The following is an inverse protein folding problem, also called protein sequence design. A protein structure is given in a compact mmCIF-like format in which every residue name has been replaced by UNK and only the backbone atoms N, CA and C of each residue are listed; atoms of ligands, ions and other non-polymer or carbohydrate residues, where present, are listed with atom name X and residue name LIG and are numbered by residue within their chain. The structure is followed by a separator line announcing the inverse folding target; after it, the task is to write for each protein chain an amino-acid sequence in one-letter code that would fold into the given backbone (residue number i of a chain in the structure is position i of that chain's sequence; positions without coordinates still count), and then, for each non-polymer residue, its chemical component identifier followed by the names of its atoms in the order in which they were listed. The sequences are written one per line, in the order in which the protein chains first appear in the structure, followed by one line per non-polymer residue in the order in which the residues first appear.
data_IF_686088720541
#
_entry.id   IF_686088720541
#
_cell.length_a   1.000
_cell.length_b   1.000
_cell.length_c   1.000
_cell.angle_alpha   90.00
_cell.angle_beta   90.00
_cell.angle_gamma   90.00
#
_symmetry.space_group_name_H-M   'P 1'
#
loop_
_entity.id
_entity.type
_entity.pdbx_description
1 polymer ?
#
# COMPACT_ATOMS: atom_id res chain seq x y z
N UNK A 1 20.65 -15.67 -10.30
CA UNK A 1 19.94 -14.48 -9.58
C UNK A 1 19.71 -14.83 -8.07
N UNK A 2 20.48 -14.86 -6.87
CA UNK A 2 19.49 -14.93 -5.48
C UNK A 2 17.78 -14.95 -5.49
N UNK A 3 17.05 -15.80 -5.00
CA UNK A 3 15.81 -15.82 -4.70
C UNK A 3 15.46 -14.62 -4.36
N UNK A 4 14.68 -14.17 -5.03
CA UNK A 4 13.72 -12.93 -4.88
C UNK A 4 13.06 -12.94 -3.58
N UNK A 5 13.18 -13.65 -2.29
CA UNK A 5 12.19 -13.84 -1.07
C UNK A 5 12.24 -12.73 -0.66
N UNK A 6 10.60 -12.27 -0.99
CA UNK A 6 9.35 -11.33 -0.47
C UNK A 6 9.70 -11.70 1.46
N UNK A 7 10.19 -10.53 2.02
CA UNK A 7 10.45 -9.78 3.51
C UNK A 7 8.87 -9.22 4.11
N UNK A 8 8.51 -8.78 3.09
CA UNK A 8 7.37 -8.10 3.75
C UNK A 8 6.01 -8.28 2.71
N UNK A 9 4.72 -7.81 3.34
CA UNK A 9 3.56 -7.81 2.14
C UNK A 9 2.45 -6.83 2.40
N UNK A 10 1.75 -6.92 1.89
CA UNK A 10 0.56 -5.24 1.76
C UNK A 10 -0.43 -6.05 1.54
N UNK A 11 -1.57 -5.30 1.66
CA UNK A 11 -2.84 -5.46 1.34
C UNK A 11 -3.70 -4.79 0.73
N UNK A 12 -3.77 -4.86 -0.64
CA UNK A 12 -4.70 -4.01 -1.55
C UNK A 12 -6.13 -4.45 -1.52
N UNK A 13 -6.61 -3.72 -0.56
CA UNK A 13 -7.75 -3.49 -0.02
C UNK A 13 -8.60 -2.62 -1.10
N UNK A 14 -9.52 -3.78 -2.21
CA UNK A 14 -11.06 -3.01 -2.93
C UNK A 14 -11.91 -2.99 -2.54
N UNK A 15 -12.72 -2.68 -2.48
CA UNK A 15 -14.04 -2.29 -2.33
C UNK A 15 -14.78 -1.86 -3.54
N UNK A 16 -16.19 -2.17 -3.78
CA UNK A 16 -17.24 -2.63 -5.03
C UNK A 16 -18.29 -1.83 -4.88
N UNK A 17 -18.20 -0.98 -3.02
CA UNK A 17 -19.81 0.08 -3.44
C UNK A 17 -19.47 1.17 -2.03
N UNK A 18 -19.69 2.28 -2.00
CA UNK A 18 -20.74 2.45 -3.25
C UNK A 18 -19.85 2.86 -4.72
N UNK A 19 -18.62 2.77 -4.41
CA UNK A 19 -17.80 3.03 -5.93
C UNK A 19 -16.37 2.43 -5.67
N UNK A 20 -16.00 1.98 -6.96
CA UNK A 20 -15.12 1.27 -6.76
C UNK A 20 -13.63 2.10 -5.81
N UNK A 21 -12.88 1.52 -4.68
CA UNK A 21 -12.06 2.62 -4.15
C UNK A 21 -11.01 1.43 -3.43
N UNK A 22 -9.99 1.82 -3.17
CA UNK A 22 -8.66 1.77 -2.27
C UNK A 22 -8.30 2.05 -1.61
N UNK A 23 -7.73 0.92 0.08
CA UNK A 23 -7.85 1.82 0.98
C UNK A 23 -6.36 2.02 0.58
N UNK A 24 -6.25 2.98 1.34
CA UNK A 24 -4.86 4.39 1.45
C UNK A 24 -4.32 4.65 2.89
N UNK A 25 -3.21 4.23 3.57
CA UNK A 25 -3.04 4.38 4.56
C UNK A 25 -1.54 5.73 4.91
N UNK A 26 -2.26 6.98 5.24
CA UNK A 26 -0.97 7.82 5.49
C UNK A 26 -0.53 7.10 6.79
N UNK A 27 1.05 7.19 6.40
CA UNK A 27 1.79 6.34 7.92
C UNK A 27 2.59 7.53 8.24
N UNK A 28 2.65 7.29 9.59
CA UNK A 28 2.50 8.07 10.69
C UNK A 28 4.40 8.67 10.83
N UNK A 29 4.84 10.15 11.13
CA UNK A 29 6.03 10.12 10.92
C UNK A 29 6.60 9.58 12.34
N UNK A 30 7.89 8.92 11.69
CA UNK A 30 8.94 7.92 12.40
C UNK A 30 10.31 8.25 11.87
N UNK A 31 10.99 9.16 12.35
CA UNK A 31 12.04 9.73 12.00
C UNK A 31 13.17 8.40 11.55
N UNK A 32 13.15 7.30 12.04
CA UNK A 32 13.76 5.85 11.95
C UNK A 32 13.06 5.22 10.52
N UNK A 33 11.68 5.85 10.09
CA UNK A 33 11.06 5.12 8.83
C UNK A 33 11.89 5.64 7.61
N UNK A 34 12.46 5.10 6.83
CA UNK A 34 12.27 5.90 5.35
C UNK A 34 10.84 5.93 4.39
N UNK A 35 9.79 5.66 5.02
CA UNK A 35 8.80 5.53 4.05
C UNK A 35 7.93 6.26 5.70
N UNK A 36 8.70 7.05 6.49
CA UNK A 36 7.44 8.23 7.52
C UNK A 36 7.16 9.34 6.74
N UNK A 37 5.79 9.31 6.91
CA UNK A 37 4.78 10.28 6.11
C UNK A 37 4.16 9.13 4.91
N UNK A 38 5.01 8.79 3.93
CA UNK A 38 4.22 8.54 2.81
C UNK A 38 3.11 7.57 2.49
N UNK A 39 2.32 7.86 1.74
CA UNK A 39 1.15 6.83 1.34
C UNK A 39 1.57 5.72 1.24
N UNK A 40 0.84 4.82 1.75
CA UNK A 40 0.56 3.39 1.42
C UNK A 40 -0.05 1.93 1.40
N UNK A 41 0.23 0.91 1.12
CA UNK A 41 -1.57 0.03 1.33
C UNK A 41 -0.60 -0.22 3.06
N UNK A 42 -2.28 -1.25 3.76
CA UNK A 42 -1.58 -1.52 4.62
C UNK A 42 -0.71 -2.59 4.60
N UNK A 43 0.49 -2.78 5.92
CA UNK A 43 1.30 -4.22 5.34
C UNK A 43 2.73 -3.75 5.71
N UNK A 44 3.35 -4.67 6.30
CA UNK A 44 5.08 -4.51 6.86
C UNK A 44 5.57 -5.73 6.78
N UNK A 45 6.51 -5.97 7.57
CA UNK A 45 7.78 -6.85 7.56
C UNK A 45 7.31 -8.11 7.97
N UNK A 46 7.67 -9.37 7.40
CA UNK A 46 7.32 -10.36 7.89
C UNK A 46 7.98 -10.82 9.47
N UNK A 47 7.10 -11.13 10.32
CA UNK A 47 7.91 -11.84 12.11
C UNK A 47 7.99 -12.92 11.93
N UNK A 48 8.34 -13.78 12.42
CA UNK A 48 9.05 -15.05 13.22
C UNK A 48 8.07 -15.78 13.46
N UNK A 49 6.95 -15.25 14.13
CA UNK A 49 5.50 -15.99 14.19
C UNK A 49 4.53 -16.01 13.00
N UNK A 50 5.38 -15.51 11.90
CA UNK A 50 4.40 -14.85 10.65
C UNK A 50 3.91 -16.16 10.03
N UNK A 51 3.30 -17.41 9.98
CA UNK A 51 3.57 -18.69 8.93
C UNK A 51 3.99 -18.87 7.58
N UNK A 52 3.17 -17.44 7.12
CA UNK A 52 3.46 -17.20 5.96
C UNK A 52 3.05 -15.27 5.71
N UNK A 53 4.06 -15.13 4.51
CA UNK A 53 3.46 -13.58 4.28
C UNK A 53 1.76 -13.09 3.92
N UNK A 54 0.82 -13.77 3.74
CA UNK A 54 -0.55 -14.07 3.57
C UNK A 54 -0.89 -13.31 5.01
N UNK A 55 0.15 -14.19 6.04
CA UNK A 55 -0.45 -14.20 7.31
C UNK A 55 0.15 -12.72 8.10
N UNK A 56 1.18 -12.52 7.67
CA UNK A 56 1.74 -10.76 7.73
C UNK A 56 0.87 -10.08 7.62
N UNK A 57 -0.03 -9.80 5.75
CA UNK A 57 -0.12 -9.08 5.63
C UNK A 57 -1.57 -8.87 6.65
N UNK A 58 -2.45 -10.34 6.72
CA UNK A 58 -3.60 -9.76 7.58
C UNK A 58 -3.35 -9.23 8.65
N UNK A 59 -2.43 -9.64 9.77
CA UNK A 59 -1.80 -9.14 11.14
C UNK A 59 -1.75 -7.76 10.76
N UNK A 60 -0.88 -7.35 10.17
CA UNK A 60 -0.57 -6.13 9.78
C UNK A 60 -1.52 -5.06 9.63
N UNK A 61 -2.30 -5.39 8.91
CA UNK A 61 -4.09 -4.53 8.45
C UNK A 61 -4.74 -5.08 9.60
N UNK A 62 -5.00 -5.59 10.83
CA UNK A 62 -5.39 -5.60 11.79
C UNK A 62 -5.07 -4.34 12.93
N UNK A 63 -3.31 -4.80 12.84
CA UNK A 63 -2.68 -3.85 13.95
C UNK A 63 -2.39 -2.12 13.49
N UNK A 64 -2.63 -2.24 12.46
CA UNK A 64 -3.07 -0.80 11.45
C UNK A 64 -4.14 -0.05 11.56
N UNK A 65 -4.95 -0.86 10.81
CA UNK A 65 -6.87 -0.21 10.36
C UNK A 65 -7.81 -0.99 11.10
N UNK A 66 -7.27 -2.04 12.07
CA UNK A 66 -8.84 -2.69 12.95
C UNK A 66 -9.11 -3.74 11.97
N UNK A 67 -8.97 -3.75 10.54
CA UNK A 67 -9.96 -4.08 9.31
C UNK A 67 -9.66 -5.70 9.22
N UNK A 68 -10.42 -6.45 9.52
CA UNK A 68 -10.75 -8.15 9.54
C UNK A 68 -10.67 -8.94 8.16
N UNK A 69 -9.63 -9.24 7.62
CA UNK A 69 -9.44 -10.00 6.48
C UNK A 69 -9.31 -11.27 6.91
N UNK A 70 -9.61 -11.96 6.02
CA UNK A 70 -9.87 -13.29 5.90
C UNK A 70 -8.74 -14.06 4.72
N UNK A 71 -8.60 -14.99 4.53
CA UNK A 71 -8.13 -15.84 3.26
C UNK A 71 -8.94 -15.83 2.18
N UNK A 72 -9.84 -16.37 2.50
CA UNK A 72 -11.01 -16.41 1.41
C UNK A 72 -11.21 -15.06 0.86
N UNK A 73 -11.33 -14.04 1.49
CA UNK A 73 -11.79 -12.57 0.49
C UNK A 73 -10.47 -11.96 -0.20
N UNK A 74 -9.37 -13.60 -0.59
CA UNK A 74 -8.01 -12.80 -1.04
C UNK A 74 -8.33 -13.43 -2.32
N UNK A 75 -8.60 -12.97 -3.26
CA UNK A 75 -8.48 -12.62 -4.95
C UNK A 75 -7.45 -13.44 -5.29
N UNK A 76 -6.44 -12.49 -5.26
CA UNK A 76 -5.29 -12.67 -5.78
C UNK A 76 -4.11 -12.30 -5.11
N UNK A 77 -2.84 -12.70 -5.84
CA UNK A 77 -1.47 -12.43 -5.46
C UNK A 77 -0.96 -11.95 -6.67
N UNK A 78 -0.39 -10.45 -6.46
CA UNK A 78 0.67 -10.38 -7.48
C UNK A 78 2.21 -10.51 -7.56
N UNK A 79 2.83 -10.35 -8.79
CA UNK A 79 4.05 -10.92 -8.94
C UNK A 79 4.82 -9.98 -7.37
N UNK A 80 6.25 -10.73 -6.84
CA UNK A 80 7.10 -10.18 -6.10
C UNK A 80 7.64 -8.65 -6.39
N UNK A 81 7.56 -7.75 -5.83
CA UNK A 81 7.80 -6.37 -6.16
C UNK A 81 8.86 -5.39 -5.40
N UNK A 82 10.22 -4.63 -5.67
CA UNK A 82 10.88 -4.04 -4.64
C UNK A 82 10.09 -2.67 -4.23
N UNK A 83 10.65 -2.80 -3.24
CA UNK A 83 10.11 -1.41 -2.96
C UNK A 83 11.42 -0.65 -2.38
N UNK A 84 11.60 0.86 -2.67
CA UNK A 84 12.92 1.20 -2.28
C UNK A 84 13.69 1.13 -2.89
N UNK A 85 13.54 0.99 -4.30
CA UNK A 85 14.47 0.74 -5.41
C UNK A 85 16.09 1.58 -5.26
N UNK A 86 15.78 2.63 -4.41
CA UNK A 86 16.95 4.16 -4.42
C UNK A 86 17.42 3.95 -3.36
N UNK A 87 17.11 2.44 -2.19
CA UNK A 87 18.11 2.37 -0.99
C UNK A 87 19.18 1.55 -1.17
N UNK A 88 20.06 1.37 -0.48
CA UNK A 88 21.04 0.31 -0.39
C UNK A 88 20.62 -1.25 -0.24
N UNK A 89 19.48 -1.00 0.28
CA UNK A 89 18.88 -2.69 0.31
C UNK A 89 17.45 -2.44 0.13
N UNK A 90 17.11 -2.60 -1.08
CA UNK A 90 15.24 -2.70 -1.10
C UNK A 90 14.84 -3.51 -0.56
N UNK A 91 13.57 -3.70 -0.06
CA UNK A 91 12.55 -4.60 0.16
C UNK A 91 11.67 -5.32 -0.39
N UNK A 92 11.48 -6.38 -0.59
CA UNK A 92 11.08 -7.27 -1.47
C UNK A 92 9.64 -7.55 -0.76
N UNK A 93 8.55 -7.22 -1.34
CA UNK A 93 7.15 -7.21 -1.29
C UNK A 93 6.35 -7.80 -2.02
N UNK A 94 5.56 -8.67 -1.40
CA UNK A 94 4.57 -9.55 -1.48
C UNK A 94 3.05 -8.81 -1.75
N UNK A 95 2.70 -8.45 -2.65
CA UNK A 95 1.04 -7.29 -2.58
C UNK A 95 -0.13 -8.96 -2.80
N UNK A 96 -0.82 -8.69 -1.91
CA UNK A 96 -2.28 -9.45 -2.06
C UNK A 96 -3.36 -8.24 -2.39
N UNK A 97 -4.17 -9.14 -3.25
CA UNK A 97 -5.58 -8.51 -3.56
C UNK A 97 -6.66 -9.27 -2.81
N UNK A 98 -6.99 -8.23 -2.14
CA UNK A 98 -8.73 -8.27 -1.01
C UNK A 98 -9.62 -7.38 -1.78
N UNK A 99 -10.89 -8.40 -2.06
CA UNK A 99 -11.91 -7.64 -3.05
C UNK A 99 -13.15 -8.06 -1.52
N UNK A 100 -14.02 -6.69 -1.29
CA UNK A 100 -14.62 -6.59 -0.45
C UNK A 100 -15.95 -5.95 -1.03
N UNK A 101 -16.93 -5.91 -0.50
CA UNK A 101 -18.35 -5.77 -1.13
C UNK A 101 -18.32 -4.34 -0.74
N UNK A 102 -18.35 -3.73 0.66
CA UNK A 102 -18.57 -2.55 1.11
C UNK A 102 -17.17 -2.07 1.83
N UNK A 103 -16.79 -0.61 2.10
CA UNK A 103 -16.03 -0.28 2.91
C UNK A 103 -16.32 -1.00 4.46
N UNK A 104 -15.25 -1.62 5.14
CA UNK A 104 -14.73 -2.52 6.23
C UNK A 104 -15.01 -1.25 7.54
N UNK A 105 -15.04 -1.17 8.68
CA UNK A 105 -14.86 -0.35 9.77
C UNK A 105 -13.47 -0.09 9.64
N UNK A 106 -12.93 0.99 10.02
CA UNK A 106 -11.95 1.33 10.25
C UNK A 106 -11.33 1.90 11.51
N UNK A 107 -10.53 1.68 12.35
CA UNK A 107 -9.86 1.73 13.66
C UNK A 107 -8.71 2.09 13.54
N UNK A 108 -7.93 3.30 13.86
CA UNK A 108 -6.66 3.55 13.65
C UNK A 108 -5.94 3.05 14.66
N UNK A 109 -4.71 2.61 14.40
CA UNK A 109 -3.78 2.99 15.62
C UNK A 109 -3.26 3.88 15.05
N UNK A 110 -3.47 4.93 15.76
CA UNK A 110 -2.33 6.30 15.51
C UNK A 110 -1.01 6.40 15.69
N UNK A 111 -0.18 5.50 16.61
CA UNK A 111 1.00 4.80 16.35
C UNK A 111 1.84 4.68 15.00
N UNK A 112 0.94 4.18 14.03
CA UNK A 112 1.41 3.58 12.71
C UNK A 112 0.86 4.52 11.45
N UNK A 113 -0.19 4.87 11.71
CA UNK A 113 -1.16 5.22 10.57
C UNK A 113 -1.73 6.48 11.58
N UNK A 114 -1.28 7.80 10.38
CA UNK A 114 -1.72 8.80 10.45
C UNK A 114 -3.96 9.64 10.07
N UNK A 115 -3.41 9.15 9.27
CA UNK A 115 -5.07 8.59 8.75
C UNK A 115 -4.85 8.26 7.59
N UNK A 116 -6.42 7.31 7.27
CA UNK A 116 -6.44 7.10 5.85
C UNK A 116 -7.71 7.16 4.85
N UNK A 117 -7.69 7.20 4.09
CA UNK A 117 -8.65 7.38 2.96
C UNK A 117 -9.13 6.29 1.61
N UNK A 118 -10.00 6.33 1.14
CA UNK A 118 -10.49 5.97 0.19
C UNK A 118 -10.45 6.15 -1.38
N UNK A 119 -9.48 5.44 -1.80
CA UNK A 119 -8.84 6.26 -3.22
C UNK A 119 -9.27 5.97 -4.40
N UNK A 120 -10.76 6.65 -4.79
CA UNK A 120 -11.55 6.28 -5.89
C UNK A 120 -10.98 6.04 -7.31
N UNK A 121 -11.22 5.10 -7.63
CA UNK A 121 -10.49 4.06 -8.90
C UNK A 121 -10.67 5.24 -10.36
N UNK A 122 -11.45 5.45 -10.60
CA UNK A 122 -11.83 6.02 -11.38
C UNK A 122 -11.09 7.73 -11.71
N UNK A 123 -11.41 8.49 -10.17
CA UNK A 123 -10.48 9.31 -9.72
C UNK A 123 -8.69 8.77 -10.52
N UNK A 124 -8.23 7.99 -9.71
CA UNK A 124 -6.89 7.52 -9.86
C UNK A 124 -6.45 7.42 -11.71
N UNK A 125 -7.90 6.90 -12.13
CA UNK A 125 -7.43 6.61 -13.79
C UNK A 125 -7.81 7.86 -14.36
N UNK A 126 -7.77 8.90 -14.23
CA UNK A 126 -7.81 10.38 -15.23
C UNK A 126 -6.63 10.46 -15.01
N UNK A 127 -5.21 10.58 -16.30
CA UNK A 127 -4.33 10.90 -16.56
C UNK A 127 -3.93 12.52 -16.03
N UNK A 128 -5.35 13.07 -16.17
CA UNK A 128 -5.29 14.69 -15.78
C UNK A 128 -4.71 15.45 -14.25
N UNK A 129 -5.18 14.41 -13.28
CA UNK A 129 -4.45 14.80 -12.01
C UNK A 129 -3.31 14.06 -11.76
N UNK A 130 -2.75 13.22 -12.70
CA UNK A 130 -1.26 12.95 -12.57
C UNK A 130 -0.22 14.09 -12.76
N UNK A 131 0.91 13.97 -11.98
CA UNK A 131 1.61 15.00 -11.88
C UNK A 131 3.05 14.66 -11.89
N UNK A 132 4.60 15.12 -12.51
CA UNK A 132 5.81 15.00 -12.20
C UNK A 132 5.87 15.74 -10.91
N UNK A 133 6.76 15.74 -9.57
CA UNK A 133 7.03 16.02 -8.67
C UNK A 133 8.67 15.69 -7.91
N UNK A 134 9.17 16.77 -7.55
CA UNK A 134 10.30 16.74 -6.89
C UNK A 134 10.36 16.08 -5.51
N UNK A 135 10.12 14.76 -5.12
CA UNK A 135 10.03 14.20 -3.73
C UNK A 135 11.84 13.63 -3.57
N UNK A 136 12.22 13.36 -4.26
CA UNK A 136 14.16 13.22 -3.93
C UNK A 136 14.60 14.46 -4.34
N UNK A 137 15.90 15.34 -3.78
CA UNK A 137 16.87 16.09 -4.54
C UNK A 137 17.40 15.55 -5.61
N UNK A 138 17.00 17.00 -6.97
CA UNK A 138 17.17 16.88 -8.02
C UNK A 138 16.13 15.48 -8.83
N UNK A 139 15.11 15.01 -8.56
CA UNK A 139 14.73 13.79 -8.94
C UNK A 139 12.91 13.53 -9.03
N UNK A 140 12.62 13.76 -10.21
CA UNK A 140 10.96 14.34 -10.42
C UNK A 140 10.66 12.22 -10.38
N UNK A 141 9.25 12.39 -9.95
CA UNK A 141 8.30 11.11 -9.94
C UNK A 141 7.31 11.68 -10.13
N UNK A 142 6.65 10.78 -10.99
CA UNK A 142 4.98 10.29 -11.22
C UNK A 142 4.47 10.26 -9.79
N UNK A 143 3.04 10.63 -9.78
CA UNK A 143 2.59 11.05 -8.24
C UNK A 143 1.27 12.08 -8.72
N UNK A 144 0.53 11.09 -7.68
CA UNK A 144 -0.80 11.90 -7.86
C UNK A 144 -1.32 12.31 -6.59
N UNK A 145 -1.72 13.99 -6.54
CA UNK A 145 -2.28 14.48 -5.57
C UNK A 145 -3.01 13.66 -4.63
N UNK A 146 -3.05 13.70 -3.27
CA UNK A 146 -3.79 13.27 -2.47
C UNK A 146 -3.51 13.39 -1.24
N UNK A 147 -4.63 14.20 -0.43
CA UNK A 147 -4.63 15.22 0.92
C UNK A 147 -3.70 15.38 0.37
N UNK A 148 -2.80 15.71 2.01
CA UNK A 148 -1.90 16.96 2.39
C UNK A 148 -0.41 16.44 1.71
N UNK A 149 -0.60 15.17 0.50
CA UNK A 149 0.68 15.11 -0.12
C UNK A 149 0.33 14.46 -0.97
N UNK A 150 1.57 13.37 -1.39
CA UNK A 150 1.03 12.40 -3.02
C UNK A 150 1.30 11.30 -2.88
N UNK A 151 0.59 10.67 -3.54
CA UNK A 151 0.76 8.71 -3.33
C UNK A 151 1.52 8.77 -4.88
N UNK A 152 2.89 8.03 -4.85
CA UNK A 152 3.84 8.08 -5.56
C UNK A 152 4.88 7.01 -5.23
N UNK A 153 5.99 6.29 -5.72
CA UNK A 153 6.68 5.38 -5.33
C UNK A 153 6.29 3.87 -5.80
N UNK A 154 6.13 3.27 -4.60
CA UNK A 154 5.85 2.03 -4.49
C UNK A 154 4.17 1.65 -4.86
N UNK A 155 3.78 1.86 -4.22
CA UNK A 155 2.21 2.73 -4.30
C UNK A 155 1.64 2.87 -5.42
N UNK A 156 1.63 4.04 -5.64
CA UNK A 156 1.67 4.50 -7.36
C UNK A 156 1.64 3.66 -8.48
N UNK A 157 2.81 2.91 -8.37
CA UNK A 157 3.14 1.68 -9.71
C UNK A 157 2.47 0.96 -9.37
N UNK A 158 2.13 0.02 -8.18
CA UNK A 158 1.35 -0.80 -7.66
C UNK A 158 -0.31 -0.48 -8.42
N UNK A 159 -0.85 0.17 -7.67
CA UNK A 159 -1.92 1.00 -8.16
C UNK A 159 -2.30 1.26 -10.01
N UNK A 160 -1.14 1.99 -10.26
CA UNK A 160 -1.25 1.43 -12.07
C UNK A 160 -1.08 0.43 -12.54
N UNK A 161 -0.38 -0.64 -12.34
CA UNK A 161 -0.48 -2.20 -12.38
C UNK A 161 -1.49 -2.85 -12.21
N UNK A 162 -2.56 -2.86 -11.58
CA UNK A 162 -4.00 -3.33 -10.59
C UNK A 162 -5.17 -2.61 -11.86
N UNK A 163 -4.65 -1.09 -12.25
CA UNK A 163 -5.49 -0.70 -13.08
C UNK A 163 -5.29 -0.59 -14.46
N UNK A 164 -4.43 -1.62 -15.34
CA UNK A 164 -3.79 -1.34 -16.23
C UNK A 164 -3.28 -0.42 -16.81
N UNK A 165 -2.43 0.82 -16.49
CA UNK A 165 -2.31 1.98 -16.65
C UNK A 165 -0.80 2.53 -16.85
#
# INVERSE_FOLDING_TARGET
MPPQIATAAVAIIKVLTPEESFLILRRANHPSDPWSGQFSFPGGRKEEKDNSLLKTCIRETVEEVGVILTPEMMETKLPVTPAGRNMKSPVWVQPFIFVLQNQPPVVLNPREVQSVCWLNSENFQKKKYHREVELLPDQLFPAFPLEDYYLWGFTYKLMKSILNM
#
